data_IF_598390776688
#
_entry.id   IF_598390776688
#
_cell.length_a   1.000
_cell.length_b   1.000
_cell.length_c   1.000
_cell.angle_alpha   90.00
_cell.angle_beta   90.00
_cell.angle_gamma   90.00
#
_symmetry.space_group_name_H-M   'P 1'
#
loop_
_entity.id
_entity.type
_entity.pdbx_description
1 polymer ?
#
# COMPACT_ATOMS: atom_id res chain seq x y z
N UNK A 1 -29.20 -21.12 11.63
CA UNK A 1 -28.40 -22.04 10.98
C UNK A 1 -27.79 -20.98 9.75
N UNK A 2 -28.54 -19.86 9.05
CA UNK A 2 -28.05 -19.32 7.93
C UNK A 2 -27.19 -18.03 8.21
N UNK A 3 -27.59 -17.77 9.60
CA UNK A 3 -25.88 -16.30 10.13
C UNK A 3 -24.68 -17.24 9.68
N UNK A 4 -24.20 -18.41 10.60
CA UNK A 4 -23.25 -18.91 10.34
C UNK A 4 -22.70 -18.95 9.31
N UNK A 5 -23.34 -19.33 7.61
CA UNK A 5 -23.09 -18.90 6.95
C UNK A 5 -22.73 -17.96 5.94
N UNK A 6 -23.51 -17.01 6.33
CA UNK A 6 -22.83 -15.54 6.14
C UNK A 6 -21.41 -15.33 6.45
N UNK A 7 -21.21 -15.94 8.19
CA UNK A 7 -20.16 -14.82 8.49
C UNK A 7 -19.11 -16.01 8.09
N UNK A 8 -19.23 -17.47 7.46
CA UNK A 8 -18.34 -18.28 7.45
C UNK A 8 -17.97 -17.63 5.36
N UNK A 9 -18.92 -17.12 4.71
CA UNK A 9 -18.46 -16.40 3.50
C UNK A 9 -18.02 -15.46 3.32
N UNK A 10 -18.35 -14.61 4.69
CA UNK A 10 -17.69 -12.79 4.75
C UNK A 10 -16.52 -13.43 5.42
N UNK A 11 -16.06 -14.21 6.37
CA UNK A 11 -14.18 -14.56 6.40
C UNK A 11 -14.07 -15.24 4.82
N UNK A 12 -14.07 -16.19 3.84
CA UNK A 12 -13.77 -16.46 3.01
C UNK A 12 -13.42 -15.37 2.13
N UNK A 13 -14.22 -14.09 1.63
CA UNK A 13 -13.77 -13.06 1.16
C UNK A 13 -12.85 -12.11 1.26
N UNK A 14 -12.41 -12.45 2.68
CA UNK A 14 -11.55 -11.36 3.43
C UNK A 14 -10.27 -11.99 3.33
N UNK A 15 -9.89 -13.68 3.13
CA UNK A 15 -9.08 -14.54 3.20
C UNK A 15 -8.77 -14.34 1.53
N UNK A 16 -9.95 -14.05 0.63
CA UNK A 16 -9.93 -14.17 -1.05
C UNK A 16 -9.04 -13.15 -0.94
N UNK A 17 -9.18 -11.67 -0.59
CA UNK A 17 -8.85 -10.46 -0.77
C UNK A 17 -7.41 -10.41 -0.11
N UNK A 18 -6.91 -11.14 0.76
CA UNK A 18 -5.75 -11.15 1.26
C UNK A 18 -5.11 -11.95 0.45
N UNK A 19 -5.88 -12.87 0.12
CA UNK A 19 -4.19 -13.74 -1.02
C UNK A 19 -4.28 -13.22 -2.44
N UNK A 20 -4.90 -12.49 -2.66
CA UNK A 20 -4.93 -11.51 -4.02
C UNK A 20 -3.54 -10.40 -3.92
N UNK A 21 -4.03 -9.53 -2.68
CA UNK A 21 -3.08 -8.53 -1.88
C UNK A 21 -1.05 -9.12 -1.70
N UNK A 22 -0.90 -10.62 -1.35
CA UNK A 22 0.09 -11.58 -1.26
C UNK A 22 0.31 -11.94 -2.07
N UNK A 23 -0.23 -12.17 -3.39
CA UNK A 23 -0.18 -12.70 -4.59
C UNK A 23 0.37 -11.36 -5.21
N UNK A 24 0.03 -10.28 -5.51
CA UNK A 24 0.46 -8.68 -5.79
C UNK A 24 1.59 -8.56 -5.22
N UNK A 25 1.53 -8.57 -4.28
CA UNK A 25 3.09 -8.36 -3.47
C UNK A 25 4.25 -8.88 -3.57
N UNK A 26 3.62 -10.65 -4.16
CA UNK A 26 4.72 -11.71 -4.58
C UNK A 26 5.07 -11.11 -5.89
N UNK A 27 4.04 -11.09 -6.64
CA UNK A 27 4.25 -10.86 -8.40
C UNK A 27 5.81 -9.58 -8.53
N UNK A 28 5.21 -8.79 -7.42
CA UNK A 28 6.08 -7.37 -7.23
C UNK A 28 7.47 -7.40 -6.83
N UNK A 29 8.01 -8.64 -6.70
CA UNK A 29 8.96 -8.42 -5.15
C UNK A 29 10.21 -8.45 -6.16
N UNK A 30 10.46 -8.55 -7.06
CA UNK A 30 11.60 -7.82 -8.14
C UNK A 30 11.64 -6.80 -8.37
N UNK A 31 10.67 -6.08 -8.80
CA UNK A 31 10.21 -4.53 -9.28
C UNK A 31 10.89 -3.49 -7.88
N UNK A 32 12.10 -3.19 -8.47
CA UNK A 32 12.48 -1.57 -7.71
C UNK A 32 11.49 -0.54 -7.53
N UNK A 33 11.29 -0.27 -6.16
CA UNK A 33 11.20 1.02 -5.82
C UNK A 33 9.59 0.59 -5.66
N UNK A 34 9.12 -0.69 -5.79
CA UNK A 34 7.56 -1.57 -5.21
C UNK A 34 7.41 -1.02 -4.01
N UNK A 35 6.40 -0.94 -3.30
CA UNK A 35 6.10 -0.90 -1.89
C UNK A 35 4.85 -1.93 -1.53
N UNK A 36 4.80 -3.19 -0.76
CA UNK A 36 3.60 -3.66 -0.51
C UNK A 36 2.51 -3.33 0.05
N UNK A 37 1.14 -3.52 -0.33
CA UNK A 37 0.23 -3.20 0.04
C UNK A 37 -0.28 -3.95 1.25
N UNK A 38 -0.81 -3.57 2.23
CA UNK A 38 -1.58 -4.07 3.37
C UNK A 38 -2.57 -4.17 3.52
N UNK A 39 -3.59 -5.26 3.52
CA UNK A 39 -4.87 -5.44 3.65
C UNK A 39 -5.51 -4.97 5.30
N UNK A 40 -6.54 -4.06 5.39
CA UNK A 40 -6.77 -4.05 6.54
C UNK A 40 -7.97 -4.86 7.16
N UNK A 41 -8.24 -5.40 8.00
CA UNK A 41 -9.72 -6.12 8.08
C UNK A 41 -10.54 -5.54 9.16
N UNK A 42 -11.92 -5.44 9.55
CA UNK A 42 -12.60 -5.10 10.59
C UNK A 42 -13.62 -6.27 10.57
N UNK A 43 -14.22 -5.87 11.78
CA UNK A 43 -14.83 -6.51 11.95
C UNK A 43 -16.76 -5.77 11.38
N UNK A 44 -17.66 -6.66 11.37
CA UNK A 44 -19.11 -5.72 10.96
C UNK A 44 -19.88 -5.22 12.51
N UNK A 45 -20.65 -4.52 11.84
CA UNK A 45 -21.09 -4.01 13.38
C UNK A 45 -21.99 -5.26 14.33
N UNK A 46 -21.63 -5.32 15.71
CA UNK A 46 -22.35 -6.50 16.79
C UNK A 46 -23.31 -6.07 16.81
N UNK A 47 -24.32 -7.24 16.84
CA UNK A 47 -25.47 -7.15 17.42
C UNK A 47 -25.82 -7.65 18.82
N UNK A 48 -26.76 -7.15 19.52
CA UNK A 48 -26.75 -7.13 20.78
C UNK A 48 -27.90 -8.40 20.63
N UNK A 49 -26.95 -9.46 21.78
CA UNK A 49 -27.69 -10.85 21.99
C UNK A 49 -28.65 -10.05 23.23
N UNK A 50 -29.92 -10.50 23.26
CA UNK A 50 -30.84 -10.74 24.28
C UNK A 50 -31.23 -12.08 24.70
N UNK A 51 -31.33 -12.58 25.74
CA UNK A 51 -31.71 -13.44 26.49
C UNK A 51 -33.47 -13.69 26.05
N UNK A 52 -33.77 -14.62 25.82
CA UNK A 52 -35.37 -14.84 25.73
C UNK A 52 -35.64 -16.43 26.25
N UNK A 53 -35.65 -15.99 27.61
CA UNK A 53 -36.45 -17.07 28.33
C UNK A 53 -37.76 -17.65 27.79
N UNK A 54 -38.48 -18.54 27.56
CA UNK A 54 -39.66 -18.99 27.52
C UNK A 54 -40.43 -19.31 28.32
N UNK A 55 -39.56 -19.17 29.77
CA UNK A 55 -40.54 -18.98 31.41
C UNK A 55 -40.67 -17.70 31.91
N UNK A 56 -42.26 -17.81 31.95
CA UNK A 56 -42.80 -16.81 32.76
C UNK A 56 -42.73 -15.55 32.83
N UNK A 57 -43.59 -14.42 32.86
CA UNK A 57 -43.32 -13.63 32.94
C UNK A 57 -43.29 -12.81 34.26
N UNK A 58 -41.39 -12.39 34.92
CA UNK A 58 -41.28 -12.22 36.23
C UNK A 58 -42.02 -10.39 36.30
N UNK A 59 -43.47 -10.78 37.22
CA UNK A 59 -43.67 -9.69 37.61
C UNK A 59 -43.15 -8.58 38.78
N UNK A 60 -42.07 -8.12 38.62
CA UNK A 60 -41.46 -7.60 39.23
C UNK A 60 -42.41 -6.45 39.93
N UNK A 61 -42.88 -6.09 41.53
CA UNK A 61 -43.42 -5.18 41.92
C UNK A 61 -43.64 -3.74 41.67
N UNK A 62 -42.17 -3.55 41.30
CA UNK A 62 -41.63 -1.92 40.60
C UNK A 62 -41.81 -1.86 39.02
N UNK A 63 -42.87 -2.49 38.70
CA UNK A 63 -43.05 -2.22 36.58
C UNK A 63 -42.21 -3.42 35.83
N UNK A 64 -42.65 -3.18 35.05
CA UNK A 64 -41.93 -4.71 33.77
C UNK A 64 -40.56 -4.17 33.51
N UNK A 65 -40.25 -4.93 34.43
CA UNK A 65 -38.38 -5.32 34.19
C UNK A 65 -38.21 -5.76 32.62
N UNK A 66 -37.09 -5.41 32.04
CA UNK A 66 -37.38 -5.82 30.48
C UNK A 66 -36.82 -7.56 30.11
N UNK A 67 -37.39 -7.60 29.94
CA UNK A 67 -37.86 -9.66 30.54
C UNK A 67 -36.79 -10.34 29.36
N UNK A 68 -35.71 -9.62 28.80
CA UNK A 68 -34.73 -10.14 27.78
C UNK A 68 -33.52 -9.61 27.70
N UNK A 69 -32.98 -9.71 29.04
CA UNK A 69 -31.64 -8.75 29.44
C UNK A 69 -30.46 -9.74 28.49
N UNK A 70 -29.54 -8.38 28.04
CA UNK A 70 -28.53 -8.57 27.13
C UNK A 70 -27.50 -9.19 28.08
N UNK A 71 -27.46 -10.36 27.08
CA UNK A 71 -26.23 -11.44 27.60
C UNK A 71 -24.71 -11.37 26.94
N UNK A 72 -24.62 -10.52 25.73
CA UNK A 72 -23.19 -10.27 24.95
C UNK A 72 -23.60 -9.48 23.90
N UNK A 73 -22.61 -9.20 22.94
CA UNK A 73 -22.31 -8.34 21.66
C UNK A 73 -22.06 -9.87 20.62
N UNK A 74 -22.46 -10.15 19.52
CA UNK A 74 -22.19 -11.39 18.66
C UNK A 74 -21.73 -10.72 17.26
N UNK A 75 -20.87 -10.63 16.77
CA UNK A 75 -20.20 -10.38 15.35
C UNK A 75 -21.01 -10.81 14.62
N UNK A 76 -21.12 -9.87 13.19
CA UNK A 76 -21.74 -10.70 12.52
C UNK A 76 -20.83 -11.15 11.12
N UNK A 77 -19.78 -11.17 11.43
CA UNK A 77 -18.35 -11.55 10.62
C UNK A 77 -17.44 -10.30 10.23
N UNK A 78 -17.09 -10.36 9.09
CA UNK A 78 -15.39 -9.37 9.07
C UNK A 78 -15.96 -9.06 7.61
N UNK A 79 -15.47 -7.52 7.01
CA UNK A 79 -14.64 -7.05 5.90
C UNK A 79 -13.60 -6.78 5.69
N UNK A 80 -12.91 -6.36 4.71
CA UNK A 80 -12.02 -5.99 4.35
C UNK A 80 -12.12 -4.50 4.21
N UNK A 81 -11.65 -3.59 5.02
CA UNK A 81 -11.81 -2.25 5.68
C UNK A 81 -10.98 -1.21 4.23
N UNK A 82 -9.95 -1.48 4.11
CA UNK A 82 -8.81 -0.69 3.06
C UNK A 82 -7.61 -1.53 2.85
N UNK A 83 -7.36 -1.32 1.75
CA UNK A 83 -5.74 -1.42 1.59
C UNK A 83 -5.09 0.21 1.35
N UNK A 84 -3.63 -0.26 2.54
CA UNK A 84 -2.84 0.71 2.65
C UNK A 84 -1.33 0.13 2.19
N UNK A 85 -0.98 1.35 1.27
CA UNK A 85 0.95 1.09 1.17
C UNK A 85 2.01 1.40 2.23
N UNK A 86 2.21 0.17 2.82
CA UNK A 86 3.43 0.28 4.03
C UNK A 86 5.10 0.87 2.90
N UNK A 87 5.41 2.36 3.37
CA UNK A 87 6.44 3.28 2.91
C UNK A 87 8.02 2.66 3.40
N UNK A 88 7.36 1.81 4.42
CA UNK A 88 8.78 1.17 4.80
C UNK A 88 10.14 1.27 4.29
N UNK A 89 10.88 1.46 4.52
CA UNK A 89 12.73 1.70 3.66
C UNK A 89 12.67 -0.36 3.34
N UNK A 90 12.94 -1.16 2.01
CA UNK A 90 13.86 -2.34 1.94
C UNK A 90 15.24 -2.18 1.46
N UNK A 91 15.59 -3.10 1.73
CA UNK A 91 17.24 -3.60 1.60
C UNK A 91 17.67 -2.91 0.40
N UNK A 92 18.77 -1.98 0.34
CA UNK A 92 19.45 -1.70 -0.86
C UNK A 92 20.17 -2.75 -1.44
N UNK A 93 19.81 -2.90 -2.85
CA UNK A 93 21.16 -3.69 -3.35
C UNK A 93 21.86 -2.91 -4.33
N UNK A 94 23.06 -3.56 -4.79
CA UNK A 94 24.27 -3.10 -5.49
C UNK A 94 23.99 -3.94 -6.77
N UNK A 95 23.75 -3.37 -7.67
CA UNK A 95 23.43 -3.23 -9.20
C UNK A 95 24.31 -3.57 -10.23
N UNK A 96 25.85 -2.12 -9.49
CA UNK A 96 27.01 -1.62 -10.60
C UNK A 96 26.39 -1.28 -11.83
N UNK A 97 25.11 -0.78 -11.87
CA UNK A 97 24.68 0.30 -12.93
C UNK A 97 24.80 1.60 -12.81
N UNK A 98 25.72 2.49 -13.71
CA UNK A 98 25.77 3.81 -13.22
C UNK A 98 24.28 4.96 -12.98
N UNK A 99 23.39 4.64 -13.91
CA UNK A 99 21.93 4.81 -14.04
C UNK A 99 20.87 4.37 -12.84
N UNK A 100 21.27 3.34 -12.32
CA UNK A 100 20.29 3.21 -11.08
C UNK A 100 21.16 3.58 -9.43
N UNK A 101 19.83 3.91 -9.50
CA UNK A 101 19.67 4.97 -8.26
C UNK A 101 18.43 4.47 -7.31
N UNK A 102 19.51 4.74 -5.72
CA UNK A 102 17.91 4.41 -4.32
C UNK A 102 17.99 5.61 -3.87
N UNK A 103 16.38 6.09 -3.49
CA UNK A 103 16.39 6.85 -2.29
C UNK A 103 16.28 6.18 -1.52
N UNK A 104 17.18 7.08 -0.13
CA UNK A 104 17.26 6.73 1.65
C UNK A 104 16.29 8.01 2.07
N UNK A 105 15.48 7.46 2.70
CA UNK A 105 14.51 8.52 3.47
C UNK A 105 13.17 8.42 2.81
N UNK A 106 12.68 9.74 2.81
CA UNK A 106 11.32 9.92 2.23
C UNK A 106 11.75 11.60 0.83
N UNK A 107 10.65 10.79 0.09
CA UNK A 107 11.36 11.62 -1.16
C UNK A 107 10.65 10.34 -2.39
N UNK A 108 10.43 10.96 -3.46
CA UNK A 108 10.06 10.40 -5.01
C UNK A 108 10.77 11.29 -5.88
N UNK A 109 11.32 10.40 -7.07
CA UNK A 109 11.27 11.23 -8.21
C UNK A 109 10.56 11.32 -9.30
N UNK A 110 10.88 12.61 -9.47
CA UNK A 110 9.89 13.01 -10.69
C UNK A 110 10.15 13.21 -11.79
N UNK A 111 8.75 12.57 -12.86
CA UNK A 111 9.21 12.03 -13.97
C UNK A 111 7.77 12.78 -14.91
N UNK A 112 8.65 13.34 -15.83
CA UNK A 112 7.64 13.96 -17.15
C UNK A 112 6.48 12.71 -17.41
N UNK A 113 5.40 13.09 -17.89
CA UNK A 113 4.47 12.40 -18.44
C UNK A 113 3.97 12.82 -19.67
N UNK A 114 2.81 12.64 -20.52
CA UNK A 114 1.83 13.24 -21.30
C UNK A 114 0.78 13.73 -20.92
N UNK A 115 0.71 13.04 -19.49
CA UNK A 115 -0.31 14.04 -18.77
C UNK A 115 -0.14 14.55 -17.58
N UNK A 116 1.54 14.98 -17.55
CA UNK A 116 2.05 15.80 -16.66
C UNK A 116 2.40 15.34 -15.66
N UNK A 117 3.15 15.64 -14.62
CA UNK A 117 4.20 15.59 -13.78
C UNK A 117 3.92 14.47 -12.75
N UNK A 118 4.41 13.49 -12.55
CA UNK A 118 3.92 12.17 -11.78
C UNK A 118 5.58 11.64 -10.88
N UNK A 119 5.43 11.19 -9.73
CA UNK A 119 6.90 10.63 -9.20
C UNK A 119 6.62 9.57 -8.69
N UNK A 120 7.72 8.65 -8.68
CA UNK A 120 7.90 7.18 -8.48
C UNK A 120 9.02 7.46 -7.21
N UNK A 121 8.98 5.92 -7.26
CA UNK A 121 10.23 5.17 -5.88
C UNK A 121 11.45 4.31 -7.19
N UNK A 122 11.10 4.22 -8.29
CA UNK A 122 11.63 3.12 -9.05
C UNK A 122 13.00 4.20 -9.99
N UNK A 123 13.93 3.96 -9.42
CA UNK A 123 15.40 4.51 -9.65
C UNK A 123 15.85 3.93 -10.88
N UNK A 124 15.17 2.84 -11.78
CA UNK A 124 16.28 2.14 -12.69
C UNK A 124 15.79 2.98 -14.29
N UNK A 125 16.98 3.99 -14.46
CA UNK A 125 16.44 4.75 -14.81
C UNK A 125 17.62 4.32 -16.42
N UNK A 126 17.51 5.08 -17.57
CA UNK A 126 18.42 5.16 -18.67
C UNK A 126 18.80 6.56 -19.44
N UNK A 127 19.90 5.89 -20.32
CA UNK A 127 20.30 7.12 -20.78
C UNK A 127 19.50 7.03 -22.08
N UNK A 128 18.54 8.17 -22.84
CA UNK A 128 18.14 7.98 -24.20
C UNK A 128 18.62 8.67 -24.94
N UNK A 129 18.60 8.44 -26.37
CA UNK A 129 19.22 8.87 -27.41
C UNK A 129 19.76 10.11 -27.70
N UNK A 130 19.23 11.55 -26.50
CA UNK A 130 19.42 12.86 -26.53
C UNK A 130 20.49 12.90 -25.32
N UNK A 131 20.70 11.99 -24.31
CA UNK A 131 20.94 12.43 -23.49
C UNK A 131 20.47 12.52 -22.22
N UNK A 132 19.11 12.50 -22.42
CA UNK A 132 18.08 12.74 -21.61
C UNK A 132 18.25 10.95 -20.55
N UNK A 133 18.08 11.55 -19.29
CA UNK A 133 17.86 10.33 -18.10
C UNK A 133 16.23 10.08 -18.21
N UNK A 134 15.82 9.01 -18.52
CA UNK A 134 14.54 8.58 -18.61
C UNK A 134 13.97 6.74 -18.36
N UNK A 135 12.85 6.76 -17.66
CA UNK A 135 12.11 5.79 -17.57
C UNK A 135 12.19 4.82 -18.73
N UNK A 136 12.05 3.51 -17.97
CA UNK A 136 12.60 2.66 -18.93
C UNK A 136 10.69 2.46 -20.38
N UNK A 137 10.15 3.73 -19.45
CA UNK A 137 8.83 3.65 -20.63
C UNK A 137 9.06 4.74 -21.12
N UNK A 138 10.20 5.42 -21.40
CA UNK A 138 10.65 6.89 -21.53
C UNK A 138 10.23 7.59 -21.44
N UNK A 139 9.60 8.15 -20.08
CA UNK A 139 9.52 9.33 -19.08
C UNK A 139 10.71 10.12 -18.82
N UNK A 140 11.05 11.27 -19.06
CA UNK A 140 12.42 12.06 -18.88
C UNK A 140 12.18 11.99 -17.07
N UNK A 141 13.07 12.01 -15.98
CA UNK A 141 13.12 12.34 -15.45
C UNK A 141 13.48 14.07 -14.98
N UNK A 142 12.60 14.26 -14.51
CA UNK A 142 12.81 15.77 -13.73
C UNK A 142 13.77 15.79 -13.03
N UNK A 143 15.13 17.35 -12.51
CA UNK A 143 15.45 17.84 -11.67
C UNK A 143 15.00 19.60 -11.24
N UNK A 144 15.57 19.69 -10.74
CA UNK A 144 15.61 21.24 -9.94
C UNK A 144 15.16 22.05 -11.04
N UNK A 145 16.24 22.18 -12.26
CA UNK A 145 16.29 22.83 -13.34
C UNK A 145 15.46 22.49 -14.60
N UNK A 146 14.46 21.46 -14.23
CA UNK A 146 13.84 20.73 -15.40
C UNK A 146 14.34 19.73 -16.09
N UNK A 147 14.16 19.12 -17.36
CA UNK A 147 14.81 17.70 -17.37
C UNK A 147 16.47 17.41 -17.61
N UNK A 148 16.77 16.74 -16.91
CA UNK A 148 18.29 15.99 -16.77
C UNK A 148 18.65 15.61 -18.14
N UNK A 149 19.68 16.24 -18.54
CA UNK A 149 20.74 15.63 -19.74
C UNK A 149 21.83 15.84 -19.13
N UNK A 150 22.38 14.02 -19.61
CA UNK A 150 23.73 13.71 -19.35
C UNK A 150 24.57 13.61 -20.63
N UNK A 151 25.75 14.00 -21.00
CA UNK A 151 26.54 14.07 -22.14
C UNK A 151 27.68 13.01 -22.41
N UNK A 152 27.50 12.15 -20.68
CA UNK A 152 28.90 11.48 -20.74
C UNK A 152 27.70 10.31 -19.45
N UNK A 153 28.50 8.75 -20.05
CA UNK A 153 27.66 7.70 -19.17
C UNK A 153 28.55 7.71 -17.66
N UNK A 154 29.17 8.43 -17.26
CA UNK A 154 30.31 9.02 -16.79
C UNK A 154 29.80 9.98 -15.46
N UNK A 155 29.01 10.03 -14.78
CA UNK A 155 28.59 10.90 -13.83
C UNK A 155 28.85 10.21 -12.04
N UNK A 156 28.37 11.08 -11.17
CA UNK A 156 28.47 10.70 -10.03
C UNK A 156 27.24 11.45 -9.38
N UNK A 157 26.59 10.97 -9.06
CA UNK A 157 25.85 11.77 -7.91
C UNK A 157 25.83 11.86 -6.25
N UNK A 158 25.85 12.90 -5.66
CA UNK A 158 26.35 13.20 -4.10
C UNK A 158 25.35 12.45 -3.56
N UNK A 159 25.68 12.43 -2.05
CA UNK A 159 24.46 12.31 -0.90
C UNK A 159 22.97 13.20 -0.94
N UNK A 160 23.74 14.54 -1.22
CA UNK A 160 22.61 15.97 -2.02
C UNK A 160 21.83 15.56 -2.97
N UNK A 161 21.87 14.47 -3.41
CA UNK A 161 21.30 14.56 -4.90
C UNK A 161 21.67 15.04 -6.05
N UNK A 162 23.03 15.97 -6.16
CA UNK A 162 23.71 16.57 -7.02
C UNK A 162 24.38 15.35 -8.13
N UNK A 163 24.03 15.75 -9.16
CA UNK A 163 24.67 15.22 -10.29
C UNK A 163 26.40 15.90 -10.95
N UNK A 164 27.29 15.18 -10.64
CA UNK A 164 28.88 15.79 -10.87
C UNK A 164 29.21 15.27 -12.39
N UNK A 165 28.82 15.41 -13.14
CA UNK A 165 29.94 15.26 -14.17
C UNK A 165 31.37 15.27 -14.42
N UNK A 166 31.98 14.60 -15.00
CA UNK A 166 33.40 14.74 -14.79
C UNK A 166 34.55 15.72 -15.42
N UNK A 167 33.69 16.53 -16.66
CA UNK A 167 33.91 17.89 -17.41
C UNK A 167 33.57 19.36 -16.69
N UNK A 168 33.76 19.62 -15.09
CA UNK A 168 33.52 20.59 -14.17
C UNK A 168 34.36 20.62 -13.15
N UNK A 169 35.68 20.73 -13.61
CA UNK A 169 36.56 21.38 -12.26
C UNK A 169 36.42 22.66 -12.73
#
# INVERSE_FOLDING_TARGET
>A
MIRGWYIGASGMNVQQNRLDTIANNLANVDTAGYKKDVTSVKSFSELLLRRKDFDGVYENPFGSADAAPIIGKVGLGCETNENFIDFSEGSLRLTNTSTDFALHGKGFFAIQTPDGERYTRNGNFMIGKEGILETKDGYPVLGENGIIRLEDDKFKVNDDGIIVTKNNE
#
